data_IF_476717464425
#
_entry.id   IF_476717464425
#
_cell.length_a   1.000
_cell.length_b   1.000
_cell.length_c   1.000
_cell.angle_alpha   90.00
_cell.angle_beta   90.00
_cell.angle_gamma   90.00
#
_symmetry.space_group_name_H-M   'P 1'
#
loop_
_entity.id
_entity.type
_entity.pdbx_description
1 polymer ?
#
# COMPACT_ATOMS: atom_id res chain seq x y z
N UNK A 1 11.39 16.49 -10.38
CA UNK A 1 11.00 15.93 -10.48
C UNK A 1 10.22 14.31 -9.23
N UNK A 2 9.05 14.45 -9.42
CA UNK A 2 8.38 13.68 -8.21
C UNK A 2 8.56 12.19 -8.48
N UNK A 3 9.90 11.14 -8.68
CA UNK A 3 9.74 9.84 -9.00
C UNK A 3 9.30 9.05 -7.69
N UNK A 4 8.63 9.53 -6.65
CA UNK A 4 8.46 8.61 -4.72
C UNK A 4 7.26 8.20 -5.31
N UNK A 5 6.22 8.88 -6.19
CA UNK A 5 4.68 8.06 -6.54
C UNK A 5 5.18 6.67 -6.62
N UNK A 6 5.50 6.33 -8.27
CA UNK A 6 5.81 4.94 -8.72
C UNK A 6 6.71 4.14 -8.21
N UNK A 7 7.53 5.28 -7.05
CA UNK A 7 9.05 3.92 -6.38
C UNK A 7 7.99 3.16 -5.07
N UNK A 8 6.91 3.61 -4.56
CA UNK A 8 6.41 2.99 -3.72
C UNK A 8 4.80 2.11 -3.87
N UNK A 9 4.89 1.74 -5.61
CA UNK A 9 3.97 0.58 -5.84
C UNK A 9 4.56 -0.23 -5.29
N UNK A 10 3.40 -1.39 -4.96
CA UNK A 10 3.44 -2.79 -4.47
C UNK A 10 4.58 -2.27 -3.39
N UNK A 11 5.23 -1.41 -2.80
CA UNK A 11 5.63 -1.67 -0.88
C UNK A 11 5.17 -1.74 -0.17
N UNK A 12 5.25 -2.40 0.78
CA UNK A 12 5.03 -2.57 2.15
C UNK A 12 4.04 -1.17 2.81
N UNK A 13 3.49 -0.94 3.25
CA UNK A 13 2.75 0.02 3.54
C UNK A 13 3.47 1.01 4.43
N UNK A 14 4.50 0.47 5.97
CA UNK A 14 4.70 1.27 6.58
C UNK A 14 6.58 1.00 5.27
N UNK A 15 7.30 0.68 5.14
CA UNK A 15 8.06 1.20 3.58
C UNK A 15 7.83 2.57 2.99
N UNK A 16 6.23 2.79 1.94
CA UNK A 16 5.77 3.82 1.39
C UNK A 16 5.22 5.64 2.04
N UNK A 17 4.89 4.87 3.57
CA UNK A 17 5.27 5.86 4.28
C UNK A 17 6.06 6.79 4.92
N UNK A 18 7.54 6.28 5.05
CA UNK A 18 8.57 6.62 5.31
C UNK A 18 9.45 6.94 4.28
N UNK A 19 9.18 6.53 2.87
CA UNK A 19 9.46 7.37 1.79
C UNK A 19 8.45 8.42 1.40
N UNK A 20 7.27 8.58 1.86
CA UNK A 20 6.18 9.75 1.59
C UNK A 20 6.88 10.53 2.30
N UNK A 21 6.75 10.48 3.82
CA UNK A 21 7.38 11.18 4.47
C UNK A 21 9.05 11.79 4.62
N UNK A 22 9.93 11.09 3.52
CA UNK A 22 11.26 11.52 3.43
C UNK A 22 11.20 12.60 1.98
N UNK A 23 9.93 12.12 1.11
CA UNK A 23 10.05 13.15 0.17
C UNK A 23 8.74 14.49 0.54
N UNK A 24 8.90 14.43 1.80
CA UNK A 24 8.32 16.12 2.26
C UNK A 24 6.75 15.69 2.17
N UNK A 25 6.01 15.03 1.60
CA UNK A 25 4.47 14.88 1.74
C UNK A 25 4.19 14.63 3.02
N UNK A 26 3.13 16.06 3.29
CA UNK A 26 2.65 15.82 4.95
C UNK A 26 1.17 15.15 4.95
N UNK A 27 0.74 15.74 3.64
CA UNK A 27 -0.98 14.50 3.79
C UNK A 27 -0.84 13.16 3.08
N UNK A 28 -1.24 12.52 4.17
CA UNK A 28 -1.20 11.08 3.18
C UNK A 28 -2.75 10.64 3.39
N UNK A 29 -3.30 10.29 2.39
CA UNK A 29 -4.52 9.77 2.82
C UNK A 29 -4.62 7.83 2.58
N UNK A 30 -4.79 7.33 3.70
CA UNK A 30 -5.00 6.13 3.10
C UNK A 30 -6.33 5.15 2.87
N UNK A 31 -6.43 4.56 2.12
CA UNK A 31 -7.55 4.07 0.97
C UNK A 31 -7.61 2.73 1.49
N UNK A 32 -8.15 1.46 2.10
CA UNK A 32 -8.02 -0.16 1.67
C UNK A 32 -9.07 0.03 0.97
N UNK A 33 -8.35 -0.87 -0.09
CA UNK A 33 -9.29 -1.87 -1.17
C UNK A 33 -9.99 -2.83 -0.50
N UNK A 34 -10.70 -3.01 0.68
CA UNK A 34 -11.63 -3.72 0.96
C UNK A 34 -12.71 -3.60 0.89
N UNK A 35 -13.72 -4.90 0.38
CA UNK A 35 -14.64 -5.00 0.08
C UNK A 35 -15.28 -4.76 1.41
N UNK A 36 -17.03 -3.64 1.24
CA UNK A 36 -17.15 -3.41 2.69
C UNK A 36 -17.99 -5.10 3.36
N UNK A 37 -17.63 -5.34 5.00
CA UNK A 37 -18.02 -6.44 5.31
C UNK A 37 -16.40 -7.12 5.84
N UNK A 38 -15.50 -6.91 5.20
CA UNK A 38 -14.16 -7.78 6.06
C UNK A 38 -13.73 -6.65 6.40
N UNK A 39 -13.95 -7.76 7.84
CA UNK A 39 -13.02 -6.63 9.54
C UNK A 39 -11.65 -6.85 9.02
N UNK A 40 -10.57 -6.87 10.68
CA UNK A 40 -9.87 -6.29 10.18
C UNK A 40 -8.98 -7.24 9.32
N UNK A 41 -7.74 -7.24 9.27
CA UNK A 41 -6.58 -7.95 8.31
C UNK A 41 -7.02 -8.93 9.20
N UNK A 42 -6.59 -10.54 8.67
CA UNK A 42 -6.27 -11.62 9.22
C UNK A 42 -4.65 -11.49 9.69
N UNK A 43 -4.17 -11.94 10.90
CA UNK A 43 -2.49 -11.99 11.35
C UNK A 43 -2.26 -12.58 9.96
N UNK A 44 -0.84 -12.33 9.60
CA UNK A 44 -0.07 -12.82 8.55
C UNK A 44 -0.39 -11.90 7.21
N UNK A 45 -1.33 -10.97 7.66
CA UNK A 45 -1.54 -10.50 5.71
C UNK A 45 -0.36 -9.51 5.68
N UNK A 46 0.33 -8.84 4.87
CA UNK A 46 0.84 -7.55 4.65
C UNK A 46 0.32 -7.24 3.50
N UNK A 47 -0.15 -5.88 4.16
CA UNK A 47 -0.35 -4.50 3.38
C UNK A 47 0.31 -3.70 2.32
N UNK A 48 -0.09 -3.93 1.11
CA UNK A 48 0.93 -3.17 -0.10
C UNK A 48 0.54 -2.51 -0.72
N UNK A 49 0.81 -1.01 -1.42
CA UNK A 49 0.61 0.15 -1.95
C UNK A 49 0.48 -0.70 -3.24
N UNK A 50 -1.47 -0.51 -3.79
CA UNK A 50 -1.54 -1.27 -4.94
C UNK A 50 -1.80 0.15 -6.08
N UNK A 51 -1.82 1.28 -5.71
CA UNK A 51 -2.01 2.47 -6.41
C UNK A 51 -1.68 3.89 -5.59
N UNK A 52 -1.01 5.14 -6.17
CA UNK A 52 -0.87 6.30 -5.49
C UNK A 52 -1.53 7.25 -6.24
N UNK A 53 -2.17 8.50 -5.97
CA UNK A 53 -2.66 9.42 -6.81
C UNK A 53 -2.45 10.57 -5.29
N UNK A 54 -1.40 11.51 -6.53
CA UNK A 54 -1.51 13.05 -5.80
C UNK A 54 -3.07 13.94 -6.37
N UNK A 55 -3.59 13.98 -5.23
CA UNK A 55 -4.65 15.16 -5.10
C UNK A 55 -4.12 16.39 -4.42
N UNK A 56 -3.82 17.61 -5.62
CA UNK A 56 -3.39 19.16 -5.08
C UNK A 56 -2.09 18.86 -4.20
N UNK A 57 -1.99 18.82 -2.93
CA UNK A 57 -0.99 18.23 -1.81
C UNK A 57 -0.89 17.44 -0.95
N UNK A 58 -2.28 16.15 -1.44
CA UNK A 58 -2.56 15.07 -0.53
C UNK A 58 -2.32 13.84 -1.76
N UNK A 59 -1.50 13.09 -0.78
CA UNK A 59 -1.26 11.71 -1.61
C UNK A 59 -2.00 10.57 -0.75
N UNK A 60 -3.20 10.09 -2.03
CA UNK A 60 -3.97 9.10 -1.49
C UNK A 60 -3.11 7.48 -1.71
N UNK A 61 -3.34 7.43 -0.98
CA UNK A 61 -2.49 5.40 -1.31
C UNK A 61 -3.86 4.57 -0.96
N UNK A 62 -4.10 3.90 -2.25
CA UNK A 62 -4.72 2.66 -2.16
C UNK A 62 -3.93 1.62 -2.19
N UNK A 63 -4.34 0.89 -1.00
CA UNK A 63 -3.43 -0.42 -0.23
C UNK A 63 -4.40 -1.81 -0.83
N UNK A 64 -3.74 -2.87 -1.11
CA UNK A 64 -4.67 -3.76 -0.91
C UNK A 64 -3.60 -5.11 0.06
N UNK A 65 -5.03 -5.94 1.00
CA UNK A 65 -4.27 -6.70 1.87
C UNK A 65 -3.55 -7.87 1.01
N UNK A 66 -2.53 -8.53 0.55
CA UNK A 66 -1.51 -9.40 0.53
C UNK A 66 -1.29 -10.78 1.19
N UNK A 67 -1.85 -11.83 1.32
CA UNK A 67 -1.87 -12.89 1.83
C UNK A 67 -0.29 -13.45 1.77
N UNK A 68 0.69 -13.27 2.57
CA UNK A 68 1.69 -14.31 2.72
C UNK A 68 1.84 -15.10 3.13
N UNK A 69 0.78 -16.25 2.02
CA UNK A 69 1.20 -17.45 1.77
C UNK A 69 2.37 -17.83 1.15
N UNK A 70 3.17 -18.44 1.82
CA UNK A 70 4.08 -19.58 0.72
C UNK A 70 3.49 -20.23 -0.39
N UNK A 71 2.87 -19.25 -1.31
CA UNK A 71 2.71 -20.48 -2.99
C UNK A 71 3.42 -21.57 -3.00
N UNK A 72 3.05 -22.47 -1.77
CA UNK A 72 2.71 -24.16 -2.50
C UNK A 72 2.62 -24.19 -3.80
N UNK A 73 2.91 -24.36 -4.59
CA UNK A 73 2.53 -24.45 -5.97
C UNK A 73 3.41 -26.22 -6.11
N UNK A 74 1.68 -26.92 -5.24
CA UNK A 74 1.69 -28.30 -5.65
C UNK A 74 1.53 -28.12 -6.93
N UNK A 75 2.97 -28.60 -7.19
CA UNK A 75 3.67 -29.30 -8.91
C UNK A 75 2.81 -30.46 -9.05
N UNK A 76 2.39 -30.89 -10.29
CA UNK A 76 0.94 -31.36 -10.82
C UNK A 76 0.50 -32.69 -10.19
#
# INVERSE_FOLDING_TARGET
>A
MNQVLPDILARPLGEARGRLAAAGFARVEIKTARAPGQGAPPPGCEVRVARVKLIGETVELVVVETRSEPVRQGAP
#
